data_IF_090264426856
#
_entry.id   IF_090264426856
#
_cell.length_a   1.000
_cell.length_b   1.000
_cell.length_c   1.000
_cell.angle_alpha   90.00
_cell.angle_beta   90.00
_cell.angle_gamma   90.00
#
_symmetry.space_group_name_H-M   'P 1'
#
loop_
_entity.id
_entity.type
_entity.pdbx_description
1 polymer ?
#
# COMPACT_ATOMS: atom_id res chain seq x y z
N UNK A 1 28.33 10.30 -8.01
CA UNK A 1 27.51 10.81 -7.20
C UNK A 1 27.80 12.03 -8.28
N UNK A 2 26.75 12.39 -9.21
CA UNK A 2 26.35 13.78 -9.47
C UNK A 2 26.03 14.68 -9.15
N UNK A 3 26.59 15.77 -8.91
CA UNK A 3 25.88 17.22 -8.16
C UNK A 3 24.85 17.58 -9.26
N UNK A 4 23.85 16.40 -9.68
CA UNK A 4 23.08 17.03 -10.45
C UNK A 4 21.98 17.86 -9.02
N UNK A 5 21.57 19.16 -10.17
CA UNK A 5 20.11 19.94 -8.92
C UNK A 5 19.32 18.56 -8.74
N UNK A 6 19.24 17.77 -9.88
CA UNK A 6 18.00 16.96 -9.62
C UNK A 6 17.93 16.35 -8.40
N UNK A 7 18.86 15.61 -7.48
CA UNK A 7 19.64 14.86 -6.16
C UNK A 7 19.09 15.89 -5.19
N UNK A 8 19.73 16.89 -5.31
CA UNK A 8 19.24 17.50 -4.68
C UNK A 8 17.94 18.39 -4.25
N UNK A 9 17.31 18.29 -5.47
CA UNK A 9 15.46 18.83 -4.73
C UNK A 9 14.95 17.43 -4.67
N UNK A 10 15.25 16.26 -5.05
CA UNK A 10 14.83 14.93 -4.69
C UNK A 10 14.73 14.81 -2.89
N UNK A 11 16.41 14.97 -2.53
CA UNK A 11 16.59 15.14 -1.06
C UNK A 11 15.84 15.63 -0.22
N UNK A 12 15.40 17.59 -0.55
CA UNK A 12 14.98 18.17 -0.20
C UNK A 12 13.44 17.48 0.18
N UNK A 13 12.49 17.19 -1.30
CA UNK A 13 11.32 16.44 -1.16
C UNK A 13 10.88 15.54 -0.24
N UNK A 14 12.13 14.63 0.08
CA UNK A 14 11.61 13.79 0.54
C UNK A 14 11.96 14.14 2.20
N UNK A 15 13.30 14.87 2.67
CA UNK A 15 13.30 15.43 3.76
C UNK A 15 11.63 16.33 4.33
N UNK A 16 11.18 17.46 3.29
CA UNK A 16 10.13 17.88 3.87
C UNK A 16 8.95 16.83 3.69
N UNK A 17 8.56 15.98 3.11
CA UNK A 17 7.98 14.52 3.30
C UNK A 17 7.95 14.24 4.62
N UNK A 18 9.14 13.40 5.40
CA UNK A 18 9.56 13.19 6.55
C UNK A 18 9.51 13.86 7.44
N UNK A 19 9.42 15.38 7.44
CA UNK A 19 9.46 16.37 8.45
C UNK A 19 7.62 16.48 8.60
N UNK A 20 6.95 15.92 7.96
CA UNK A 20 5.52 15.61 7.91
C UNK A 20 5.06 15.21 8.91
N UNK A 21 6.05 13.45 8.09
CA UNK A 21 5.85 12.16 9.13
C UNK A 21 5.81 12.48 10.66
N UNK A 22 7.30 13.04 10.54
CA UNK A 22 7.00 13.65 11.82
C UNK A 22 6.03 14.48 13.29
N UNK A 23 5.72 15.07 11.87
CA UNK A 23 4.57 16.22 12.68
C UNK A 23 3.07 15.70 12.99
N UNK A 24 2.88 14.52 11.37
CA UNK A 24 1.49 13.95 11.87
C UNK A 24 1.80 12.78 12.72
N UNK A 25 2.63 12.60 13.92
CA UNK A 25 3.18 11.47 14.21
C UNK A 25 2.90 10.40 13.87
N UNK A 26 2.77 9.62 12.51
CA UNK A 26 2.68 8.75 11.20
C UNK A 26 3.99 7.78 12.00
N UNK A 27 3.18 6.50 12.22
CA UNK A 27 4.46 5.56 12.59
C UNK A 27 4.64 5.38 11.57
N UNK A 28 6.51 5.25 11.50
CA UNK A 28 7.09 4.24 10.58
C UNK A 28 7.00 3.02 9.82
N UNK A 29 6.55 1.96 11.04
CA UNK A 29 5.98 1.03 10.68
C UNK A 29 5.12 0.31 9.50
N UNK A 30 4.13 1.29 9.55
CA UNK A 30 2.99 1.04 8.13
C UNK A 30 4.26 1.55 6.77
N UNK A 31 4.34 2.51 6.98
CA UNK A 31 5.83 2.14 5.27
C UNK A 31 6.40 1.43 5.15
N UNK A 32 7.27 1.28 6.42
CA UNK A 32 8.31 0.18 6.20
C UNK A 32 7.16 -1.68 5.70
N UNK A 33 6.81 -2.00 6.26
CA UNK A 33 5.72 -2.53 5.73
C UNK A 33 4.69 -2.25 4.43
N UNK A 34 4.87 -1.34 3.94
CA UNK A 34 4.00 -0.63 2.51
C UNK A 34 5.41 -0.99 1.12
N UNK A 35 6.68 -0.48 1.91
CA UNK A 35 7.38 -0.59 1.22
C UNK A 35 8.02 -2.15 0.96
N UNK A 36 7.97 -3.45 1.82
CA UNK A 36 8.56 -4.38 1.46
C UNK A 36 7.13 -5.13 0.57
N UNK A 37 5.89 -5.17 1.10
CA UNK A 37 5.15 -6.00 0.73
C UNK A 37 4.58 -4.83 -1.10
N UNK A 38 4.90 -3.79 -1.29
CA UNK A 38 4.66 -2.75 -2.62
C UNK A 38 5.18 -4.48 -3.69
N UNK A 39 6.81 -4.13 -3.53
CA UNK A 39 7.31 -5.07 -4.72
C UNK A 39 6.58 -6.66 -5.08
N UNK A 40 6.40 -6.86 -3.57
CA UNK A 40 5.94 -8.43 -3.65
C UNK A 40 4.84 -8.54 -4.08
N UNK A 41 3.73 -7.63 -4.02
CA UNK A 41 2.36 -7.37 -4.81
C UNK A 41 2.83 -7.12 -6.44
N UNK A 42 3.69 -6.57 -6.49
CA UNK A 42 3.95 -6.52 -8.13
C UNK A 42 4.38 -7.82 -8.56
N UNK A 43 5.56 -8.08 -8.42
CA UNK A 43 5.48 -9.12 -8.55
C UNK A 43 5.06 -10.37 -8.73
N UNK A 44 4.08 -10.55 -7.79
CA UNK A 44 2.65 -11.43 -7.53
C UNK A 44 1.54 -11.15 -8.87
N UNK A 45 1.59 -9.80 -9.07
CA UNK A 45 0.62 -9.67 -9.84
C UNK A 45 0.73 -9.76 -11.16
N UNK A 46 2.00 -9.38 -11.43
CA UNK A 46 3.24 -9.84 -13.15
C UNK A 46 2.90 -11.13 -12.96
N UNK A 47 3.41 -12.33 -11.87
CA UNK A 47 3.11 -13.36 -12.22
C UNK A 47 1.95 -14.30 -12.35
N UNK A 48 0.79 -13.54 -11.79
CA UNK A 48 -0.40 -14.25 -12.02
C UNK A 48 -0.59 -13.52 -13.34
N UNK A 49 -0.96 -12.62 -14.11
CA UNK A 49 -1.04 -11.72 -15.53
C UNK A 49 -0.02 -12.46 -16.56
N UNK A 50 1.08 -13.05 -16.36
CA UNK A 50 1.87 -13.64 -17.13
C UNK A 50 1.70 -15.08 -17.10
N UNK A 51 0.52 -15.69 -16.35
CA UNK A 51 -0.15 -17.22 -15.93
C UNK A 51 -1.33 -16.77 -17.14
N UNK A 52 -2.13 -16.28 -16.66
CA UNK A 52 -3.39 -15.59 -17.60
C UNK A 52 -3.17 -15.23 -19.35
N UNK A 53 -1.45 -14.88 -19.74
CA UNK A 53 -1.53 -14.23 -21.34
C UNK A 53 -1.73 -13.18 -20.99
N UNK A 54 -2.08 -12.20 -20.03
CA UNK A 54 -2.53 -10.87 -19.98
C UNK A 54 -3.99 -10.30 -19.33
N UNK A 55 -4.24 -11.43 -19.54
CA UNK A 55 -6.09 -11.43 -19.44
C UNK A 55 -6.11 -11.33 -17.60
N UNK A 56 -6.74 -9.84 -17.50
CA UNK A 56 -6.82 -9.81 -16.25
C UNK A 56 -8.16 -10.11 -15.25
N UNK A 57 -8.67 -10.65 -15.75
CA UNK A 57 -10.41 -11.87 -15.86
C UNK A 57 -10.16 -12.85 -14.62
N UNK A 58 -8.60 -13.44 -14.38
CA UNK A 58 -7.95 -14.70 -13.84
C UNK A 58 -7.62 -13.61 -12.09
N UNK A 59 -7.51 -12.51 -12.00
CA UNK A 59 -7.91 -12.01 -10.47
C UNK A 59 -9.01 -12.20 -9.82
N UNK A 60 -10.01 -12.25 -10.44
CA UNK A 60 -11.71 -12.51 -9.92
C UNK A 60 -12.65 -13.72 -10.45
N UNK A 61 -11.96 -14.00 -11.33
CA UNK A 61 -12.48 -15.64 -12.03
C UNK A 61 -12.35 -16.60 -10.87
N UNK A 62 -11.56 -16.60 -10.11
CA UNK A 62 -11.43 -17.67 -8.57
C UNK A 62 -12.19 -17.47 -7.65
N UNK A 63 -13.22 -18.41 -6.84
CA UNK A 63 -13.97 -18.23 -6.08
C UNK A 63 -13.68 -18.16 -4.74
N UNK A 64 -12.30 -18.92 -4.73
CA UNK A 64 -11.20 -18.17 -3.36
C UNK A 64 -10.59 -16.74 -3.64
N UNK A 65 -11.04 -16.35 -4.74
CA UNK A 65 -10.67 -14.96 -4.90
C UNK A 65 -11.42 -13.87 -4.03
N UNK A 66 -13.08 -13.98 -4.17
CA UNK A 66 -14.26 -13.72 -3.84
C UNK A 66 -14.38 -13.77 -2.53
N UNK A 67 -13.66 -14.94 -1.86
CA UNK A 67 -13.83 -15.53 -0.39
C UNK A 67 -12.67 -14.45 0.24
N UNK A 68 -11.56 -14.48 -0.38
CA UNK A 68 -10.37 -13.52 0.71
C UNK A 68 -10.76 -12.03 0.37
N UNK A 69 -11.48 -11.59 -0.62
CA UNK A 69 -11.78 -10.22 -0.74
C UNK A 69 -12.97 -9.67 -0.21
N UNK A 70 -14.26 -10.65 0.50
CA UNK A 70 -14.80 -10.21 0.86
C UNK A 70 -14.76 -10.34 2.61
N UNK A 71 -13.88 -11.15 2.89
CA UNK A 71 -13.14 -11.17 4.21
C UNK A 71 -12.17 -9.78 4.24
N UNK A 72 -11.57 -9.24 3.67
CA UNK A 72 -10.93 -8.44 3.58
C UNK A 72 -10.94 -6.79 4.07
N UNK A 73 -12.30 -6.96 2.86
CA UNK A 73 -13.40 -5.44 3.03
C UNK A 73 -14.18 -6.09 4.43
N UNK A 74 -14.70 -7.00 4.77
CA UNK A 74 -15.37 -7.24 6.14
C UNK A 74 -14.49 -6.48 7.30
N UNK A 75 -13.05 -7.23 7.19
CA UNK A 75 -12.23 -6.81 8.02
C UNK A 75 -11.84 -5.03 8.23
N UNK A 76 -11.56 -4.46 7.13
CA UNK A 76 -11.58 -2.91 6.66
C UNK A 76 -12.62 -2.22 7.30
N UNK A 77 -13.93 -2.98 7.11
CA UNK A 77 -15.41 -2.17 7.59
C UNK A 77 -15.23 -1.85 8.65
N UNK A 78 -15.11 -3.32 9.79
CA UNK A 78 -15.22 -3.59 11.00
C UNK A 78 -14.18 -2.47 11.59
N UNK A 79 -12.77 -2.57 11.26
CA UNK A 79 -12.03 -1.70 11.69
C UNK A 79 -12.33 0.23 11.99
N UNK A 80 -13.07 0.41 10.40
CA UNK A 80 -13.47 1.78 9.92
C UNK A 80 -14.49 2.14 11.27
N UNK A 81 -15.29 1.55 11.21
CA UNK A 81 -16.50 1.66 12.22
C UNK A 81 -16.12 1.53 13.45
N UNK A 82 -15.33 1.21 14.13
CA UNK A 82 -14.48 0.84 15.68
C UNK A 82 -13.27 2.26 15.44
N UNK A 83 -13.02 2.33 14.75
CA UNK A 83 -12.30 3.92 14.80
C UNK A 83 -13.23 5.01 15.19
N UNK A 84 -14.22 5.02 14.12
CA UNK A 84 -15.30 6.45 13.81
C UNK A 84 -16.05 6.43 15.30
N UNK A 85 -16.51 5.26 16.09
CA UNK A 85 -16.43 4.63 17.28
C UNK A 85 -15.84 5.83 18.25
N UNK A 86 -14.56 5.26 18.29
CA UNK A 86 -13.60 5.38 19.38
C UNK A 86 -14.16 6.80 19.19
N UNK A 87 -13.66 7.74 18.08
CA UNK A 87 -13.51 9.06 17.73
C UNK A 87 -14.46 9.76 18.06
N UNK A 88 -15.74 9.16 18.52
CA UNK A 88 -16.79 9.73 18.56
C UNK A 88 -17.37 9.97 20.64
N UNK A 89 -16.81 9.02 21.00
CA UNK A 89 -16.87 8.77 22.27
C UNK A 89 -16.04 9.45 23.57
#
# INVERSE_FOLDING_TARGET
>A
ISNSMYDVIVLLAMGVFGFFMFLFAIPAAPFLIAFILGPMLEENLRRALALSRGDPSILVSSPITWLFASLAIFVVVVTIRQQLKKAKA
#
